data_IF_064212783404
#
_entry.id   IF_064212783404
#
_cell.length_a   1.000
_cell.length_b   1.000
_cell.length_c   1.000
_cell.angle_alpha   90.00
_cell.angle_beta   90.00
_cell.angle_gamma   90.00
#
_symmetry.space_group_name_H-M   'P 1'
#
loop_
_entity.id
_entity.type
_entity.pdbx_description
1 polymer ?
#
# COMPACT_ATOMS: atom_id res chain seq x y z
N UNK A 1 -3.44 -1.39 -35.13
CA UNK A 1 -2.32 -1.41 -34.40
C UNK A 1 -2.05 -2.98 -33.49
N UNK A 2 -1.09 -3.93 -33.51
CA UNK A 2 -1.43 -5.52 -33.14
C UNK A 2 -0.94 -5.26 -31.56
N UNK A 3 -1.64 -5.96 -30.76
CA UNK A 3 -1.37 -6.27 -29.49
C UNK A 3 0.35 -6.78 -28.97
N UNK A 4 1.10 -6.43 -28.49
CA UNK A 4 2.47 -7.04 -28.37
C UNK A 4 2.28 -8.41 -27.25
N UNK A 5 1.47 -8.11 -26.79
CA UNK A 5 1.38 -9.55 -25.88
C UNK A 5 0.34 -10.62 -25.82
N UNK A 6 -0.81 -10.50 -26.60
CA UNK A 6 -1.81 -11.62 -27.36
C UNK A 6 -1.75 -11.39 -29.08
N UNK A 7 -1.15 -10.27 -29.57
CA UNK A 7 -1.12 -10.21 -31.23
C UNK A 7 -2.51 -10.45 -32.04
N UNK A 8 -3.22 -9.77 -31.37
CA UNK A 8 -5.01 -9.26 -31.46
C UNK A 8 -5.08 -7.68 -32.16
N UNK A 9 -5.60 -7.55 -32.91
CA UNK A 9 -5.84 -6.37 -33.83
C UNK A 9 -6.53 -5.18 -33.40
N UNK A 10 -6.23 -4.41 -32.46
CA UNK A 10 -6.99 -3.19 -32.26
C UNK A 10 -7.17 -1.88 -33.13
N UNK A 11 -7.62 -1.31 -32.95
CA UNK A 11 -8.61 0.10 -33.86
C UNK A 11 -7.30 0.94 -33.26
N UNK A 12 -6.76 2.22 -34.08
CA UNK A 12 -5.72 3.18 -34.13
C UNK A 12 -6.37 3.97 -32.93
N UNK A 13 -5.77 4.16 -32.33
CA UNK A 13 -5.93 5.13 -30.71
C UNK A 13 -6.28 3.96 -29.49
N UNK A 14 -6.38 2.78 -30.07
CA UNK A 14 -6.93 1.99 -28.47
C UNK A 14 -6.02 2.08 -27.40
N UNK A 15 -5.95 2.52 -26.28
CA UNK A 15 -5.23 2.68 -25.24
C UNK A 15 -4.91 1.18 -24.75
N UNK A 16 -5.91 0.66 -24.73
CA UNK A 16 -5.53 -0.89 -24.25
C UNK A 16 -6.20 -1.95 -25.12
N UNK A 17 -5.71 -3.01 -24.77
CA UNK A 17 -6.11 -4.19 -26.13
C UNK A 17 -7.56 -4.91 -25.84
N UNK A 18 -8.72 -4.81 -26.84
CA UNK A 18 -9.64 -4.85 -26.52
C UNK A 18 -10.21 -6.78 -25.97
N UNK A 19 -8.97 -7.42 -26.05
CA UNK A 19 -8.60 -8.89 -26.02
C UNK A 19 -8.46 -9.51 -24.77
N UNK A 20 -6.99 -8.98 -24.42
CA UNK A 20 -6.21 -9.22 -23.34
C UNK A 20 -5.97 -8.19 -21.97
N UNK A 21 -6.60 -7.12 -22.68
CA UNK A 21 -6.47 -5.98 -21.48
C UNK A 21 -5.45 -5.21 -21.22
N UNK A 22 -3.97 -5.79 -21.96
CA UNK A 22 -2.72 -5.07 -22.37
C UNK A 22 -3.13 -3.36 -22.62
N UNK A 23 -1.96 -3.03 -22.12
CA UNK A 23 -1.93 -1.49 -22.30
C UNK A 23 -0.91 -0.94 -23.47
N UNK A 24 -1.55 -0.92 -24.48
CA UNK A 24 -1.25 -0.57 -26.11
C UNK A 24 0.15 0.47 -26.43
N UNK A 25 -0.15 1.72 -25.25
CA UNK A 25 0.33 2.90 -25.37
C UNK A 25 0.41 3.50 -24.25
N UNK A 26 1.63 3.47 -23.46
CA UNK A 26 1.97 4.58 -22.58
C UNK A 26 1.96 6.18 -23.39
N UNK A 27 1.53 7.11 -23.19
CA UNK A 27 1.55 8.52 -22.93
C UNK A 27 3.00 8.53 -22.20
N UNK A 28 3.87 8.32 -23.01
CA UNK A 28 4.90 9.41 -22.89
C UNK A 28 4.69 10.80 -22.59
N UNK A 29 4.23 11.15 -21.62
CA UNK A 29 4.59 12.49 -21.01
C UNK A 29 5.42 12.35 -19.77
N UNK A 30 6.55 12.02 -20.45
CA UNK A 30 8.18 12.53 -19.49
C UNK A 30 7.50 13.97 -19.79
N UNK A 31 7.49 14.47 -18.68
CA UNK A 31 7.73 16.48 -18.73
C UNK A 31 9.08 16.03 -18.92
N UNK A 32 9.21 16.94 -19.73
CA UNK A 32 11.00 17.51 -20.32
C UNK A 32 11.23 18.06 -18.72
N UNK A 33 11.98 17.84 -17.98
CA UNK A 33 13.17 18.22 -17.29
C UNK A 33 13.18 19.45 -17.38
N UNK A 34 12.22 20.86 -16.92
CA UNK A 34 12.01 21.76 -16.77
C UNK A 34 13.23 22.41 -16.73
N UNK A 35 14.56 23.24 -17.67
CA UNK A 35 15.74 23.69 -17.64
C UNK A 35 16.23 23.98 -16.72
N UNK A 36 15.65 23.97 -15.25
CA UNK A 36 16.25 25.12 -14.08
C UNK A 36 16.55 23.62 -13.13
N UNK A 37 15.85 22.29 -13.09
CA UNK A 37 15.95 21.65 -11.57
C UNK A 37 18.05 21.41 -11.51
N UNK A 38 18.01 22.16 -10.58
CA UNK A 38 19.27 21.76 -9.72
C UNK A 38 19.88 20.03 -9.85
N UNK A 39 21.24 19.97 -10.38
CA UNK A 39 21.09 18.69 -10.50
C UNK A 39 21.12 17.68 -8.88
N UNK A 40 21.42 18.51 -8.04
CA UNK A 40 21.41 17.84 -6.74
C UNK A 40 19.79 17.52 -6.65
N UNK A 41 19.08 18.16 -6.93
CA UNK A 41 17.49 17.57 -6.83
C UNK A 41 16.64 16.68 -7.81
N UNK A 42 17.32 16.61 -8.97
CA UNK A 42 17.27 15.03 -10.18
C UNK A 42 18.33 13.73 -9.56
N UNK A 43 18.75 14.29 -9.09
CA UNK A 43 19.79 13.02 -8.32
C UNK A 43 18.88 12.48 -7.14
N UNK A 44 18.38 13.03 -6.33
CA UNK A 44 17.07 13.14 -5.22
C UNK A 44 16.17 12.41 -5.68
N UNK A 45 15.40 12.79 -6.84
CA UNK A 45 14.44 12.30 -7.17
C UNK A 45 14.66 10.93 -7.91
N UNK A 46 15.67 10.53 -8.39
CA UNK A 46 16.08 9.33 -9.13
C UNK A 46 16.30 8.48 -7.85
N UNK A 47 17.25 8.79 -6.62
CA UNK A 47 17.49 7.81 -5.85
C UNK A 47 15.73 7.21 -4.65
N UNK A 48 15.07 8.32 -4.91
CA UNK A 48 13.82 8.17 -4.35
C UNK A 48 13.04 7.43 -5.25
N UNK A 49 13.27 7.47 -6.10
CA UNK A 49 12.22 6.77 -7.57
C UNK A 49 11.78 5.40 -7.44
N UNK A 50 12.55 4.88 -6.32
CA UNK A 50 12.29 3.19 -6.03
C UNK A 50 11.47 2.99 -5.13
N UNK A 51 11.65 4.17 -4.09
CA UNK A 51 10.77 3.95 -2.51
C UNK A 51 8.96 4.67 -3.48
N UNK A 52 9.56 5.66 -4.44
CA UNK A 52 8.12 6.03 -4.88
C UNK A 52 6.96 5.42 -6.05
N UNK A 53 7.55 4.58 -6.03
CA UNK A 53 7.01 3.42 -7.48
C UNK A 53 5.90 2.23 -7.13
N UNK A 54 6.17 2.06 -5.45
CA UNK A 54 5.38 0.85 -4.82
C UNK A 54 5.87 -0.26 -5.84
N UNK A 55 5.90 -1.61 -5.08
CA UNK A 55 5.93 -2.91 -5.52
C UNK A 55 4.89 -4.09 -5.46
N UNK A 56 4.49 -4.67 -6.30
CA UNK A 56 3.16 -5.24 -6.34
C UNK A 56 4.08 -6.80 -5.68
N UNK A 57 3.78 -6.86 -4.59
CA UNK A 57 4.55 -8.35 -4.13
C UNK A 57 3.34 -9.15 -2.86
N UNK A 58 3.79 -10.52 -3.07
CA UNK A 58 2.44 -11.36 -2.18
C UNK A 58 3.29 -10.95 -1.16
N UNK A 59 1.74 -10.67 -0.31
CA UNK A 59 2.23 -10.46 1.61
C UNK A 59 0.59 -11.47 1.80
N UNK A 60 1.65 -11.58 3.17
CA UNK A 60 0.83 -12.05 4.31
C UNK A 60 -0.22 -11.08 5.28
N UNK A 61 -1.46 -10.99 5.24
CA UNK A 61 -2.04 -10.10 6.05
C UNK A 61 -2.80 -10.97 7.24
N UNK A 62 -2.10 -10.26 8.83
CA UNK A 62 -2.97 -11.01 9.86
C UNK A 62 -4.23 -9.18 10.55
N UNK A 63 -5.33 -9.80 10.50
CA UNK A 63 -6.10 -9.36 11.34
C UNK A 63 -6.15 -10.05 12.84
N UNK A 64 -6.23 -8.87 13.84
CA UNK A 64 -6.14 -9.22 14.86
C UNK A 64 -7.35 -8.38 15.84
N UNK A 65 -8.51 -8.69 16.87
CA UNK A 65 -9.78 -7.69 17.12
C UNK A 65 -9.66 -8.92 18.42
N UNK A 66 -10.01 -7.76 19.36
CA UNK A 66 -11.16 -8.20 20.67
C UNK A 66 -12.41 -8.58 20.77
N UNK A 67 -12.40 -10.33 21.07
CA UNK A 67 -13.62 -10.38 20.56
C UNK A 67 -14.86 -9.26 21.77
N UNK A 68 -15.73 -9.30 21.28
CA UNK A 68 -16.89 -8.50 21.88
C UNK A 68 -16.46 -6.98 22.69
N UNK A 69 -15.34 -6.69 21.84
CA UNK A 69 -14.81 -5.31 22.70
C UNK A 69 -15.96 -4.38 22.59
N UNK A 70 -16.99 -4.66 22.03
CA UNK A 70 -18.02 -3.22 22.20
C UNK A 70 -18.63 -3.66 23.67
N UNK A 71 -19.16 -4.68 24.21
CA UNK A 71 -19.63 -4.75 25.55
C UNK A 71 -18.93 -4.73 26.91
N UNK A 72 -17.78 -5.03 26.11
CA UNK A 72 -16.46 -4.62 27.34
C UNK A 72 -16.09 -2.73 27.50
N UNK A 73 -16.06 -2.24 26.35
CA UNK A 73 -16.58 -0.53 26.12
C UNK A 73 -17.44 -0.16 26.78
N UNK A 74 -18.40 -0.91 26.80
CA UNK A 74 -19.75 0.02 27.57
C UNK A 74 -19.57 -0.39 29.25
N UNK A 75 -19.04 -1.54 29.61
CA UNK A 75 -18.79 -2.07 30.65
C UNK A 75 -17.79 -1.44 31.81
N UNK A 76 -16.74 -0.74 30.91
CA UNK A 76 -15.61 -0.29 31.49
C UNK A 76 -15.57 1.35 31.82
N UNK A 77 -14.84 1.85 32.38
CA UNK A 77 -14.23 3.41 32.39
C UNK A 77 -13.51 3.49 31.03
N UNK A 78 -13.85 4.16 30.09
CA UNK A 78 -12.59 4.92 29.44
C UNK A 78 -11.39 4.73 29.50
N UNK A 79 -10.81 5.36 30.21
CA UNK A 79 -9.75 5.74 30.94
C UNK A 79 -8.79 4.12 30.70
N UNK A 80 -9.62 3.38 31.77
CA UNK A 80 -9.31 1.67 31.77
C UNK A 80 -9.21 0.83 30.92
N UNK A 81 -10.54 0.99 29.89
CA UNK A 81 -9.96 0.63 28.53
C UNK A 81 -9.20 0.97 27.34
N UNK A 82 -8.98 2.67 27.47
CA UNK A 82 -7.73 2.88 27.07
C UNK A 82 -6.32 2.49 27.24
N UNK A 83 -6.29 1.96 28.99
CA UNK A 83 -5.22 1.26 29.38
C UNK A 83 -5.17 -0.27 28.92
N UNK A 84 -6.30 -1.09 28.94
CA UNK A 84 -6.38 -2.36 28.24
C UNK A 84 -5.92 -2.64 26.86
N UNK A 85 -6.88 -1.38 26.02
CA UNK A 85 -5.99 -1.37 24.57
C UNK A 85 -4.38 -1.11 24.33
N UNK A 86 -4.06 0.11 25.07
CA UNK A 86 -2.53 -0.13 25.27
C UNK A 86 -1.74 -1.13 25.41
N UNK A 87 -1.90 -2.24 26.57
CA UNK A 87 -1.94 -3.51 27.23
C UNK A 87 -1.43 -4.18 25.89
N UNK A 88 -2.87 -4.31 25.24
CA UNK A 88 -3.40 -5.54 23.68
C UNK A 88 -1.71 -5.28 22.79
N UNK A 89 -2.40 -4.19 22.39
CA UNK A 89 -1.53 -3.17 21.27
C UNK A 89 0.15 -3.66 21.69
N UNK A 90 0.75 -3.49 22.90
CA UNK A 90 2.06 -3.98 23.02
C UNK A 90 2.48 -5.44 23.09
N UNK A 91 1.62 -5.88 23.30
CA UNK A 91 1.45 -7.80 23.39
C UNK A 91 0.97 -8.01 21.89
N UNK A 92 0.39 -7.61 20.98
CA UNK A 92 0.68 -8.08 19.71
C UNK A 92 1.83 -7.34 18.46
N UNK A 93 1.95 -6.20 19.07
CA UNK A 93 3.22 -5.33 18.23
C UNK A 93 4.33 -6.70 18.36
N UNK A 94 4.55 -7.11 19.63
CA UNK A 94 5.28 -7.72 19.86
C UNK A 94 5.90 -8.66 19.61
N UNK A 95 4.61 -9.68 19.05
CA UNK A 95 4.19 -10.56 18.32
C UNK A 95 4.49 -10.42 16.47
N UNK A 96 3.71 -9.39 16.19
CA UNK A 96 4.62 -9.34 15.29
C UNK A 96 5.92 -8.85 14.59
N UNK A 97 6.42 -7.85 15.50
CA UNK A 97 7.62 -7.76 15.37
C UNK A 97 8.95 -8.70 15.07
N UNK A 98 8.26 -9.75 16.32
CA UNK A 98 9.17 -10.83 16.61
C UNK A 98 9.15 -11.48 15.23
N UNK A 99 8.34 -11.79 14.71
CA UNK A 99 8.51 -12.75 13.37
C UNK A 99 8.93 -11.71 12.05
N UNK A 100 9.40 -10.04 12.52
CA UNK A 100 9.78 -9.03 11.36
C UNK A 100 8.31 -8.53 10.58
N UNK A 101 7.25 -8.57 10.87
CA UNK A 101 6.18 -8.27 10.67
C UNK A 101 6.37 -6.83 10.72
N UNK A 102 4.83 -6.45 10.14
CA UNK A 102 4.89 -4.27 10.00
C UNK A 102 3.33 -4.49 10.09
N UNK A 103 3.39 -3.27 11.49
CA UNK A 103 1.85 -2.84 11.40
C UNK A 103 1.53 -1.73 10.74
N UNK A 104 0.61 -2.11 9.57
CA UNK A 104 -0.13 -1.28 8.88
C UNK A 104 -0.93 -0.23 9.50
N UNK A 105 -2.12 -0.75 10.18
CA UNK A 105 -3.12 0.24 10.67
C UNK A 105 -3.63 -0.32 12.24
N UNK A 106 -3.72 0.69 13.28
CA UNK A 106 -4.26 -0.30 14.22
C UNK A 106 -6.07 0.69 13.76
N UNK A 107 -7.01 -0.67 14.47
CA UNK A 107 -8.58 -0.61 13.97
C UNK A 107 -8.92 -0.40 15.14
N UNK A 108 -9.20 0.78 15.94
CA UNK A 108 -10.20 1.11 17.08
C UNK A 108 -9.41 -0.14 18.35
N UNK A 109 -9.76 -1.58 18.09
CA UNK A 109 -9.71 -2.02 19.63
C UNK A 109 -8.84 -3.31 18.83
N UNK A 110 -8.64 -3.19 17.28
CA UNK A 110 -7.72 -4.42 16.79
C UNK A 110 -6.40 -3.68 16.09
N UNK A 111 -5.39 -4.84 15.04
CA UNK A 111 -4.56 -4.44 13.82
C UNK A 111 -4.54 -5.11 13.19
N UNK A 112 -3.97 -4.28 11.90
CA UNK A 112 -3.86 -4.95 10.61
C UNK A 112 -2.16 -4.95 10.59
N UNK A 113 -1.79 -6.05 10.18
CA UNK A 113 0.19 -6.22 10.08
C UNK A 113 0.15 -7.40 8.97
#
# INVERSE_FOLDING_TARGET
MSCPFCRHENPAGARFCNDCGARLAAPTIIPEPRSYTPRHLVDKILASQSALRGERKLVTVLFADVARSMELAERVDPEEWHRLLDRLFRILAGGVHRYEGTINQYTGDGIMA
#
